data_IF_282937630909
#
_entry.id   IF_282937630909
#
_cell.length_a   1.000
_cell.length_b   1.000
_cell.length_c   1.000
_cell.angle_alpha   90.00
_cell.angle_beta   90.00
_cell.angle_gamma   90.00
#
_symmetry.space_group_name_H-M   'P 1'
#
loop_
_entity.id
_entity.type
_entity.pdbx_description
1 polymer ?
#
# COMPACT_ATOMS: atom_id res chain seq x y z
N UNK A 1 -16.69 -4.42 -15.20
CA UNK A 1 -15.34 -4.19 -14.92
C UNK A 1 -14.71 -5.03 -15.01
N UNK A 2 -14.76 -6.57 -14.90
CA UNK A 2 -14.13 -7.14 -14.56
C UNK A 2 -13.16 -7.51 -15.85
N UNK A 3 -13.34 -7.87 -16.90
CA UNK A 3 -12.43 -7.54 -18.13
C UNK A 3 -12.12 -6.49 -18.75
N UNK A 4 -12.54 -5.27 -18.52
CA UNK A 4 -12.14 -4.28 -19.48
C UNK A 4 -10.95 -3.76 -19.31
N UNK A 5 -10.18 -3.62 -20.46
CA UNK A 5 -8.87 -2.91 -20.67
C UNK A 5 -8.70 -1.43 -21.26
N UNK A 6 -7.87 -0.73 -20.64
CA UNK A 6 -7.60 0.76 -21.36
C UNK A 6 -6.52 0.14 -22.61
N UNK A 7 -6.71 0.31 -23.68
CA UNK A 7 -5.63 0.61 -25.13
C UNK A 7 -5.90 1.96 -25.66
N UNK A 8 -4.23 2.09 -26.09
CA UNK A 8 -4.17 3.14 -26.87
C UNK A 8 -4.52 2.66 -28.05
N UNK A 9 -5.29 3.29 -29.09
CA UNK A 9 -5.26 2.61 -30.55
C UNK A 9 -5.84 3.74 -31.43
N UNK A 10 -5.02 5.28 -30.40
CA UNK A 10 -5.15 6.58 -31.36
C UNK A 10 -4.45 7.42 -29.99
N UNK A 11 -4.84 8.91 -30.01
CA UNK A 11 -3.71 9.20 -29.11
C UNK A 11 -4.65 9.85 -27.99
N UNK A 12 -5.46 9.38 -27.72
CA UNK A 12 -6.86 8.71 -26.26
C UNK A 12 -6.71 7.53 -25.83
N UNK A 13 -6.96 7.43 -24.84
CA UNK A 13 -6.69 6.21 -24.26
C UNK A 13 -8.48 5.58 -24.51
N UNK A 14 -8.65 4.32 -24.75
CA UNK A 14 -10.02 3.67 -25.11
C UNK A 14 -10.27 2.27 -24.63
N UNK A 15 -11.56 2.14 -24.06
CA UNK A 15 -11.63 1.23 -22.85
C UNK A 15 -12.27 -0.14 -24.13
N UNK A 16 -11.54 -1.38 -24.29
CA UNK A 16 -11.95 -2.48 -24.53
C UNK A 16 -12.43 -3.74 -24.04
N UNK A 17 -12.86 -4.69 -24.38
CA UNK A 17 -12.93 -6.01 -24.39
C UNK A 17 -12.07 -6.55 -25.36
N UNK A 18 -11.03 -7.95 -24.99
CA UNK A 18 -10.74 -8.44 -25.80
C UNK A 18 -10.56 -9.83 -26.16
N UNK A 19 -11.88 -9.97 -27.12
CA UNK A 19 -12.06 -11.60 -26.89
C UNK A 19 -11.34 -12.72 -26.67
N UNK A 20 -11.31 -13.98 -26.29
CA UNK A 20 -10.33 -15.11 -26.08
C UNK A 20 -9.19 -14.81 -25.11
N UNK A 21 -8.22 -13.70 -25.40
CA UNK A 21 -7.40 -13.07 -24.17
C UNK A 21 -7.72 -12.98 -23.23
N UNK A 22 -9.13 -12.65 -23.21
CA UNK A 22 -9.85 -12.27 -21.75
C UNK A 22 -10.20 -13.70 -20.69
N UNK A 23 -10.44 -14.82 -21.34
CA UNK A 23 -10.47 -16.06 -20.93
C UNK A 23 -9.26 -16.38 -20.17
N UNK A 24 -8.13 -16.01 -19.87
CA UNK A 24 -6.80 -16.06 -19.06
C UNK A 24 -7.22 -16.00 -17.93
N UNK A 25 -6.72 -16.64 -16.86
CA UNK A 25 -6.92 -16.68 -15.47
C UNK A 25 -5.83 -15.59 -14.50
N UNK A 26 -5.90 -15.08 -13.86
CA UNK A 26 -4.65 -14.44 -13.22
C UNK A 26 -3.91 -15.62 -12.45
N UNK A 27 -2.32 -15.12 -12.40
CA UNK A 27 -1.14 -15.45 -11.83
C UNK A 27 0.00 -14.76 -11.24
N UNK A 28 0.63 -14.57 -10.82
CA UNK A 28 1.71 -13.28 -10.61
C UNK A 28 2.90 -13.68 -11.67
N UNK A 29 3.15 -12.83 -11.76
CA UNK A 29 4.43 -12.35 -12.56
C UNK A 29 4.72 -10.99 -12.97
N UNK A 30 5.07 -11.02 -14.71
CA UNK A 30 4.91 -9.80 -15.01
C UNK A 30 3.80 -9.46 -16.44
N UNK A 31 3.31 -8.30 -16.26
CA UNK A 31 2.74 -7.59 -17.61
C UNK A 31 3.32 -8.17 -18.86
N UNK A 32 2.97 -9.08 -19.61
CA UNK A 32 3.44 -9.54 -20.68
C UNK A 32 2.19 -9.84 -22.03
N UNK A 33 1.48 -8.72 -21.89
CA UNK A 33 0.39 -8.36 -23.30
C UNK A 33 0.81 -7.13 -23.47
N UNK A 34 0.61 -6.58 -24.43
CA UNK A 34 0.85 -4.90 -25.06
C UNK A 34 -0.19 -5.51 -26.87
N UNK A 35 0.40 -3.88 -26.91
CA UNK A 35 -0.64 -3.74 -28.20
C UNK A 35 0.30 -2.84 -29.63
N UNK A 36 0.56 -4.29 -30.83
CA UNK A 36 1.34 -3.78 -31.51
C UNK A 36 0.36 -2.58 -33.04
N UNK A 37 1.21 -1.80 -31.99
CA UNK A 37 0.23 -0.60 -33.16
C UNK A 37 0.70 -0.64 -34.92
N UNK A 38 1.62 -0.88 -35.15
CA UNK A 38 2.05 -1.63 -36.50
C UNK A 38 1.16 -2.71 -37.18
N UNK A 39 0.79 -3.56 -36.47
CA UNK A 39 -0.08 -4.72 -36.67
C UNK A 39 -1.31 -4.65 -36.20
N UNK A 40 -1.64 -3.41 -35.63
CA UNK A 40 -3.19 -3.35 -35.10
C UNK A 40 -3.67 -4.96 -34.51
N UNK A 41 -2.78 -5.01 -33.48
CA UNK A 41 -3.43 -6.00 -32.85
C UNK A 41 -2.98 -6.57 -31.36
N UNK A 42 -3.51 -7.36 -30.11
CA UNK A 42 -2.97 -7.78 -29.19
C UNK A 42 -2.15 -8.24 -29.17
N UNK A 43 -1.07 -8.39 -28.69
CA UNK A 43 0.10 -9.13 -28.37
C UNK A 43 0.01 -10.00 -27.04
N UNK A 44 0.14 -11.24 -26.55
CA UNK A 44 0.38 -11.85 -25.76
C UNK A 44 1.43 -12.56 -25.48
N UNK A 45 2.54 -12.83 -24.67
CA UNK A 45 3.75 -13.40 -24.70
C UNK A 45 3.48 -14.50 -23.45
N UNK A 46 3.88 -15.57 -23.78
CA UNK A 46 3.63 -16.56 -22.28
C UNK A 46 4.28 -15.86 -21.23
N UNK A 47 3.63 -16.22 -20.02
CA UNK A 47 3.97 -15.54 -18.92
C UNK A 47 5.68 -16.04 -18.16
N UNK A 48 5.47 -17.34 -18.50
CA UNK A 48 6.59 -18.41 -18.00
C UNK A 48 6.50 -19.54 -18.94
N UNK A 49 6.88 -20.61 -19.18
CA UNK A 49 6.77 -21.95 -19.96
C UNK A 49 5.62 -22.56 -19.45
N UNK A 50 4.41 -23.39 -20.24
CA UNK A 50 3.30 -24.12 -20.07
C UNK A 50 3.59 -25.25 -20.52
N UNK A 51 3.80 -26.49 -19.98
CA UNK A 51 3.34 -27.81 -20.54
C UNK A 51 1.66 -27.89 -21.51
N UNK A 52 1.98 -29.19 -22.34
CA UNK A 52 0.85 -29.74 -22.67
C UNK A 52 0.14 -30.25 -21.86
N UNK A 53 -1.39 -29.54 -21.86
CA UNK A 53 -2.72 -29.36 -21.24
C UNK A 53 -2.65 -29.02 -19.66
N UNK A 54 -1.64 -27.95 -19.59
CA UNK A 54 -1.88 -27.32 -18.60
C UNK A 54 -2.62 -25.82 -18.82
N UNK A 55 -3.16 -25.22 -17.90
CA UNK A 55 -3.85 -23.76 -18.01
C UNK A 55 -3.11 -22.96 -18.21
N UNK A 56 -3.18 -21.87 -19.08
CA UNK A 56 -2.57 -20.74 -19.37
C UNK A 56 -2.92 -19.75 -18.64
N UNK A 57 -2.07 -18.95 -18.02
CA UNK A 57 -2.32 -17.53 -17.29
C UNK A 57 -1.77 -16.64 -17.72
N UNK A 58 -2.23 -15.29 -17.10
CA UNK A 58 -1.62 -14.27 -16.89
C UNK A 58 -1.60 -13.35 -15.92
N UNK A 59 -0.56 -12.10 -15.95
CA UNK A 59 -0.45 -11.31 -14.86
C UNK A 59 -1.82 -10.37 -15.23
N UNK A 60 -2.59 -9.89 -14.20
CA UNK A 60 -3.20 -8.80 -14.68
C UNK A 60 -3.30 -7.50 -13.88
N UNK A 61 -2.00 -7.83 -13.70
CA UNK A 61 -1.47 -6.11 -12.72
C UNK A 61 -1.20 -6.27 -11.37
N UNK A 62 -0.18 -5.20 -10.64
CA UNK A 62 0.04 -5.74 -9.30
C UNK A 62 -1.35 -4.47 -8.15
N UNK A 63 -2.73 -5.66 -8.47
CA UNK A 63 -3.47 -5.18 -7.82
C UNK A 63 -3.63 -5.58 -6.13
N UNK A 64 -3.88 -4.50 -5.74
CA UNK A 64 -4.18 -5.02 -4.21
C UNK A 64 -5.75 -6.27 -4.09
N UNK A 65 -5.85 -7.29 -2.82
CA UNK A 65 -7.05 -7.77 -3.01
C UNK A 65 -8.08 -7.08 -2.65
N UNK A 66 -8.43 -6.16 -2.12
CA UNK A 66 -9.19 -5.34 -2.14
C UNK A 66 -9.77 -4.80 -3.19
N UNK A 67 -8.97 -5.02 -4.38
CA UNK A 67 -9.40 -4.37 -5.75
C UNK A 67 -10.04 -5.70 -6.77
N UNK A 68 -8.73 -6.47 -6.73
CA UNK A 68 -9.06 -7.62 -6.92
C UNK A 68 -10.65 -8.37 -6.51
N UNK A 69 -11.31 -8.45 -5.69
CA UNK A 69 -12.11 -8.76 -5.19
C UNK A 69 -13.56 -7.58 -5.49
N UNK A 70 -13.14 -6.52 -5.36
CA UNK A 70 -14.38 -5.43 -5.71
C UNK A 70 -14.63 -5.88 -7.50
N UNK A 71 -13.62 -5.59 -8.02
CA UNK A 71 -13.42 -5.27 -9.65
C UNK A 71 -13.66 -6.67 -10.40
N UNK A 72 -13.05 -7.81 -9.83
CA UNK A 72 -12.65 -9.18 -10.51
C UNK A 72 -13.61 -10.44 -9.89
N UNK A 73 -13.58 -9.93 -8.57
CA UNK A 73 -14.79 -11.14 -8.00
C UNK A 73 -13.99 -11.75 -7.52
N UNK A 74 -12.71 -11.81 -7.18
CA UNK A 74 -12.08 -13.33 -6.50
C UNK A 74 -10.87 -12.74 -5.72
N UNK A 75 -10.33 -13.19 -4.49
CA UNK A 75 -9.42 -13.13 -3.40
C UNK A 75 -8.02 -13.93 -4.29
N UNK A 76 -6.36 -13.04 -4.20
CA UNK A 76 -5.67 -14.04 -4.20
C UNK A 76 -4.71 -14.01 -3.21
N UNK A 77 -4.81 -15.49 -2.74
CA UNK A 77 -3.97 -15.78 -1.21
C UNK A 77 -2.78 -15.55 -1.95
N UNK A 78 -1.93 -15.03 -0.88
CA UNK A 78 -0.35 -14.72 -0.70
C UNK A 78 0.01 -13.58 -2.01
N UNK A 79 -1.01 -12.80 -1.89
CA UNK A 79 -0.75 -11.55 -2.95
C UNK A 79 0.38 -10.91 -2.69
N UNK A 80 1.39 -10.89 -3.44
CA UNK A 80 2.86 -9.82 -3.19
C UNK A 80 2.45 -8.53 -3.43
N UNK A 81 1.17 -7.94 -3.99
CA UNK A 81 1.03 -6.75 -4.27
C UNK A 81 -0.25 -6.35 -3.45
N UNK A 82 -0.44 -6.94 -2.22
CA UNK A 82 -1.34 -6.62 -1.80
C UNK A 82 -1.31 -5.72 -0.82
N UNK A 83 -2.40 -5.11 -0.59
CA UNK A 83 -2.24 -3.72 0.71
C UNK A 83 -3.39 -3.44 1.24
N UNK A 84 -3.45 -2.84 2.43
CA UNK A 84 -4.09 -2.26 3.10
C UNK A 84 -4.32 -0.87 3.05
N UNK A 85 -5.41 0.13 2.63
CA UNK A 85 -6.05 0.95 3.16
C UNK A 85 -6.10 1.67 4.07
N UNK A 86 -5.29 2.91 4.56
CA UNK A 86 -5.88 3.62 5.57
C UNK A 86 -5.99 4.56 6.27
N UNK A 87 -6.97 5.19 6.59
CA UNK A 87 -8.07 6.29 5.94
C UNK A 87 -6.73 7.15 7.94
N UNK A 88 -6.11 8.27 7.24
CA UNK A 88 -5.91 9.27 7.73
C UNK A 88 -5.78 10.41 7.99
N UNK A 89 -5.54 11.18 8.56
CA UNK A 89 -5.40 12.75 8.03
C UNK A 89 -4.94 13.58 9.53
N UNK A 90 -5.14 14.97 9.32
CA UNK A 90 -4.78 15.88 11.05
C UNK A 90 -5.81 16.66 11.07
N UNK A 91 -6.14 16.26 12.03
CA UNK A 91 -7.51 16.97 13.29
C UNK A 91 -7.44 18.76 12.25
N UNK A 92 -8.88 19.02 12.57
CA UNK A 92 -9.22 19.96 12.71
C UNK A 92 -9.35 20.81 13.63
N UNK A 93 -9.25 19.94 14.86
CA UNK A 93 -8.63 20.49 16.13
C UNK A 93 -7.29 20.70 16.64
N UNK A 94 -6.42 20.43 15.87
CA UNK A 94 -4.82 20.10 16.13
C UNK A 94 -4.48 21.35 15.79
N UNK A 95 -3.63 22.10 16.80
CA UNK A 95 -3.45 23.80 17.36
C UNK A 95 -2.04 23.56 16.19
N UNK A 96 -1.19 22.89 15.83
CA UNK A 96 -0.06 22.87 14.85
C UNK A 96 -0.59 22.32 13.46
N UNK A 97 -2.52 22.20 13.23
CA UNK A 97 -2.35 21.74 11.71
C UNK A 97 -2.00 22.18 10.12
N UNK A 98 -2.08 23.40 10.93
CA UNK A 98 -1.58 24.58 9.55
C UNK A 98 -0.04 24.16 9.01
N UNK A 99 0.51 24.25 10.42
CA UNK A 99 2.35 23.96 10.27
C UNK A 99 2.73 22.58 9.69
N UNK A 100 1.94 21.67 10.18
CA UNK A 100 1.95 20.17 9.69
C UNK A 100 1.25 20.02 8.24
N UNK A 101 -0.11 20.65 8.07
CA UNK A 101 -0.24 20.87 6.22
C UNK A 101 0.62 21.24 5.65
N UNK A 102 1.16 22.35 5.91
CA UNK A 102 2.65 22.97 5.28
C UNK A 102 3.37 22.10 4.72
N UNK A 103 3.78 21.66 5.90
CA UNK A 103 4.98 20.51 5.59
C UNK A 103 4.24 19.75 4.69
N UNK A 104 3.32 18.89 4.91
CA UNK A 104 2.75 18.00 3.68
C UNK A 104 2.76 18.39 2.55
N UNK A 105 2.33 19.60 2.34
CA UNK A 105 2.45 20.40 0.91
C UNK A 105 3.77 20.57 0.26
N UNK A 106 4.58 20.63 0.91
CA UNK A 106 5.95 20.65 0.36
C UNK A 106 6.29 19.39 -0.18
N UNK A 107 5.82 18.40 0.88
CA UNK A 107 6.04 16.80 -0.13
C UNK A 107 4.91 16.61 -0.71
N UNK A 108 4.34 17.43 -1.77
CA UNK A 108 2.79 16.89 -2.20
C UNK A 108 1.67 15.76 -2.20
N UNK A 109 2.38 15.83 -0.39
CA UNK A 109 1.07 15.34 0.34
C UNK A 109 -0.31 15.71 1.47
N UNK A 110 -0.45 16.66 1.03
CA UNK A 110 -1.38 17.80 1.43
C UNK A 110 -3.22 17.25 0.64
N UNK A 111 -3.16 16.62 0.00
CA UNK A 111 -4.29 16.06 -0.63
C UNK A 111 -5.02 14.25 -0.32
N UNK A 112 -3.27 13.83 0.42
CA UNK A 112 -3.38 12.24 0.92
C UNK A 112 -4.31 12.22 1.98
N UNK A 113 -5.02 11.20 1.86
CA UNK A 113 -6.08 11.11 2.90
C UNK A 113 -5.91 9.64 3.16
N UNK A 114 -5.61 8.62 2.21
CA UNK A 114 -5.41 7.30 2.05
C UNK A 114 -3.78 6.87 1.90
N UNK A 115 -3.67 5.98 2.46
CA UNK A 115 -2.18 5.18 2.69
C UNK A 115 -2.37 4.27 2.75
N UNK A 116 -0.97 3.22 2.27
CA UNK A 116 -1.14 1.92 1.97
C UNK A 116 -0.03 1.75 2.83
N UNK A 117 -0.83 0.51 3.20
CA UNK A 117 0.18 -0.36 4.28
C UNK A 117 0.66 -1.75 3.68
N UNK A 118 2.12 -2.43 3.16
CA UNK A 118 2.03 -3.26 2.40
C UNK A 118 2.48 -4.76 2.88
N UNK A 119 2.20 -5.52 2.22
CA UNK A 119 2.13 -7.14 2.77
C UNK A 119 3.81 -7.29 2.84
N UNK A 120 4.18 -6.56 2.49
CA UNK A 120 5.36 -7.18 1.93
C UNK A 120 6.77 -7.08 2.93
N UNK A 121 8.20 -7.30 2.96
CA UNK A 121 8.57 -6.99 4.38
C UNK A 121 8.96 -5.42 4.81
N UNK A 122 8.79 -4.72 3.94
CA UNK A 122 8.82 -3.18 4.12
C UNK A 122 7.23 -2.39 4.25
N UNK A 123 6.78 -3.00 5.14
CA UNK A 123 4.97 -2.54 4.96
C UNK A 123 4.70 -1.22 5.17
N UNK A 124 6.01 -0.29 5.75
CA UNK A 124 5.61 1.35 5.15
C UNK A 124 5.67 2.11 4.07
N UNK A 125 4.63 2.29 3.01
CA UNK A 125 4.73 3.23 2.24
C UNK A 125 5.93 4.61 2.38
N UNK A 126 6.68 5.30 1.78
CA UNK A 126 7.29 6.42 2.04
C UNK A 126 6.42 7.56 2.10
N UNK A 127 5.20 7.87 1.69
CA UNK A 127 4.35 8.69 1.99
C UNK A 127 3.44 8.47 3.10
N UNK A 128 3.54 7.08 3.75
CA UNK A 128 3.02 6.70 5.23
C UNK A 128 3.91 7.06 6.30
N UNK A 129 5.53 6.87 6.32
CA UNK A 129 6.45 6.88 6.89
C UNK A 129 6.48 8.60 7.12
N UNK A 130 6.27 9.79 6.16
CA UNK A 130 6.68 10.83 5.64
C UNK A 130 5.27 11.44 6.87
N UNK A 131 3.70 10.79 6.76
CA UNK A 131 2.77 11.27 7.14
C UNK A 131 2.88 11.51 8.81
N UNK A 132 3.15 10.03 9.00
CA UNK A 132 3.01 9.62 10.47
C UNK A 132 4.30 10.07 11.16
N UNK A 133 5.49 10.52 10.35
CA UNK A 133 6.24 11.98 11.03
C UNK A 133 6.01 13.18 11.30
N UNK A 134 5.70 13.84 10.57
CA UNK A 134 5.36 14.94 10.45
C UNK A 134 3.89 15.02 11.74
N UNK A 135 2.97 14.30 11.83
CA UNK A 135 1.79 14.31 12.16
C UNK A 135 2.34 14.23 13.76
N UNK A 136 2.65 13.23 14.23
CA UNK A 136 3.50 13.29 15.50
C UNK A 136 4.76 14.30 15.68
N UNK A 137 4.97 15.18 15.16
CA UNK A 137 6.12 16.42 15.43
C UNK A 137 5.40 17.65 16.26
N UNK A 138 6.53 18.03 17.20
CA UNK A 138 6.35 19.04 17.93
C UNK A 138 6.68 20.42 17.09
N UNK A 139 6.66 21.70 17.90
CA UNK A 139 6.30 22.82 17.29
C UNK A 139 7.73 23.09 16.89
N UNK A 140 8.89 22.77 17.40
CA UNK A 140 10.23 22.99 17.61
C UNK A 140 10.26 22.48 15.85
N UNK A 141 10.60 21.06 15.88
CA UNK A 141 10.89 20.34 14.96
C UNK A 141 10.12 20.22 13.94
N UNK A 142 8.70 20.46 13.61
CA UNK A 142 7.72 21.39 13.03
C UNK A 142 8.36 22.75 12.23
N UNK A 143 8.96 23.66 12.85
CA UNK A 143 9.87 24.97 12.44
C UNK A 143 11.06 24.35 12.25
N UNK A 144 11.78 23.63 12.43
CA UNK A 144 13.01 23.48 11.57
C UNK A 144 12.68 22.48 10.23
N UNK A 145 12.18 21.34 10.30
CA UNK A 145 11.63 20.77 9.25
C UNK A 145 11.14 21.90 8.05
N UNK A 146 9.93 22.82 8.48
CA UNK A 146 9.45 23.97 7.71
C UNK A 146 10.46 24.97 7.19
N UNK A 147 11.81 25.45 7.29
CA UNK A 147 12.66 25.97 7.16
C UNK A 147 13.17 25.59 5.88
N UNK A 148 13.48 24.03 5.57
CA UNK A 148 14.03 23.39 4.84
C UNK A 148 13.32 23.42 3.08
N UNK A 149 13.53 23.57 2.89
CA UNK A 149 13.13 23.91 1.23
C UNK A 149 12.32 23.02 0.70
N UNK A 150 12.90 21.56 0.68
CA UNK A 150 12.70 20.21 0.31
C UNK A 150 12.80 19.21 1.91
N UNK A 151 12.11 18.64 2.56
CA UNK A 151 12.57 17.90 3.22
C UNK A 151 12.15 16.33 3.46
N UNK A 152 13.06 15.80 1.88
CA UNK A 152 13.41 14.37 1.52
C UNK A 152 13.74 13.69 2.51
N UNK A 153 14.05 13.96 3.49
CA UNK A 153 14.37 12.68 4.46
C UNK A 153 13.07 12.17 5.50
N UNK A 154 11.94 12.93 5.49
CA UNK A 154 10.78 12.72 5.79
C UNK A 154 10.74 11.48 5.46
N UNK A 155 10.52 11.37 4.24
CA UNK A 155 10.08 9.92 3.48
C UNK A 155 11.09 8.77 3.15
N UNK A 156 12.43 9.12 3.21
CA UNK A 156 13.15 7.81 3.60
C UNK A 156 13.18 7.26 4.83
N UNK A 157 13.76 5.58 5.22
CA UNK A 157 13.90 4.97 6.52
C UNK A 157 15.07 4.36 5.55
N UNK A 158 16.19 5.00 5.09
CA UNK A 158 17.33 4.77 5.22
C UNK A 158 18.28 5.28 6.14
N UNK A 159 19.62 4.91 6.70
CA UNK A 159 20.36 5.04 7.97
C UNK A 159 20.56 6.54 7.65
N UNK A 160 20.86 7.55 6.97
CA UNK A 160 21.16 8.98 6.52
C UNK A 160 20.18 9.47 6.53
N UNK A 161 18.71 9.28 6.20
CA UNK A 161 17.60 9.76 6.54
C UNK A 161 16.55 9.91 8.33
N UNK A 162 17.22 8.52 8.00
CA UNK A 162 16.43 7.96 9.98
C UNK A 162 17.36 9.01 11.09
N UNK A 163 18.71 9.24 10.31
CA UNK A 163 20.12 10.11 11.49
C UNK A 163 19.23 11.39 11.58
N UNK A 164 18.83 12.03 10.41
CA UNK A 164 18.91 13.33 10.31
C UNK A 164 17.10 14.26 10.85
N UNK A 165 16.50 12.67 10.91
CA UNK A 165 14.80 12.61 10.65
C UNK A 165 15.39 12.89 13.52
N UNK A 166 16.16 11.64 13.63
CA UNK A 166 16.06 11.47 14.98
C UNK A 166 14.97 11.07 15.58
N UNK A 167 15.58 10.13 16.21
CA UNK A 167 15.27 8.54 16.73
C UNK A 167 14.00 8.94 17.52
N UNK A 168 13.66 9.88 18.42
CA UNK A 168 12.78 10.69 19.02
C UNK A 168 11.15 10.45 17.96
N UNK A 169 11.55 11.33 16.85
CA UNK A 169 10.42 11.55 16.01
C UNK A 169 9.96 10.19 15.76
N UNK A 170 10.85 9.20 14.97
CA UNK A 170 10.74 7.90 14.36
C UNK A 170 10.02 7.19 15.69
N UNK A 171 10.35 7.44 16.94
CA UNK A 171 9.59 6.37 17.96
C UNK A 171 8.58 6.82 17.85
N UNK A 172 8.19 8.29 17.87
CA UNK A 172 6.48 8.53 18.01
C UNK A 172 5.88 8.40 16.83
N UNK A 173 6.27 8.48 16.10
CA UNK A 173 5.93 8.02 14.39
C UNK A 173 5.07 6.67 14.64
N UNK A 174 6.40 5.59 14.89
CA UNK A 174 5.81 3.94 14.75
C UNK A 174 5.54 3.80 15.75
N UNK A 175 5.28 4.45 16.94
CA UNK A 175 4.77 4.19 18.04
C UNK A 175 3.36 4.25 18.08
N UNK A 176 2.93 5.11 17.33
CA UNK A 176 1.47 5.72 16.67
C UNK A 176 0.84 4.90 16.02
N UNK A 177 1.92 4.38 14.53
CA UNK A 177 1.66 3.70 13.78
C UNK A 177 0.91 1.93 14.13
N UNK A 178 1.90 1.49 15.20
CA UNK A 178 1.75 0.27 16.15
C UNK A 178 0.66 0.18 16.78
N UNK A 179 -0.04 1.16 17.31
CA UNK A 179 -1.32 1.26 18.22
C UNK A 179 -2.12 1.20 17.20
N UNK A 180 -2.24 2.20 15.77
CA UNK A 180 -3.21 2.53 14.79
C UNK A 180 -3.50 1.20 14.62
N UNK A 181 -2.58 -0.09 13.90
CA UNK A 181 -2.40 -1.06 13.57
C UNK A 181 -3.19 -2.23 14.35
N UNK A 182 -2.81 -2.48 15.84
CA UNK A 182 -3.40 -2.96 16.51
C UNK A 182 -4.69 -2.57 17.16
N UNK A 183 -5.43 -1.39 17.06
CA UNK A 183 -6.56 -1.08 17.09
C UNK A 183 -7.39 -1.57 15.63
N UNK A 184 -7.05 -1.51 14.36
CA UNK A 184 -7.44 -2.01 13.35
C UNK A 184 -7.88 -3.51 13.23
N UNK A 185 -6.29 -3.96 13.60
CA UNK A 185 -6.59 -5.67 13.98
C UNK A 185 -8.06 -6.03 15.00
N UNK A 186 -7.72 -5.18 15.66
CA UNK A 186 -9.12 -5.56 17.14
C UNK A 186 -10.74 -5.35 16.39
N UNK A 187 -10.85 -4.46 15.57
CA UNK A 187 -12.03 -4.28 14.88
C UNK A 187 -12.54 -5.71 13.91
N UNK A 188 -11.65 -6.48 13.74
CA UNK A 188 -11.67 -7.70 12.48
C UNK A 188 -13.04 -8.39 13.56
N UNK A 189 -13.66 -9.09 13.70
CA UNK A 189 -14.75 -9.49 14.36
C UNK A 189 -14.71 -11.50 13.08
N UNK A 190 -14.39 -12.32 13.88
CA UNK A 190 -14.19 -13.74 13.62
C UNK A 190 -15.84 -13.70 12.91
N UNK A 191 -15.81 -14.05 11.68
CA UNK A 191 -17.26 -14.89 10.98
C UNK A 191 -17.75 -16.09 11.58
N UNK A 192 -18.81 -16.30 12.64
CA UNK A 192 -19.51 -17.49 13.18
C UNK A 192 -20.46 -17.96 12.11
N UNK A 193 -20.53 -17.46 10.68
CA UNK A 193 -21.31 -18.16 9.77
C UNK A 193 -21.22 -19.47 9.19
N UNK A 194 -22.28 -20.22 10.19
CA UNK A 194 -22.52 -21.64 9.61
C UNK A 194 -22.73 -21.86 7.41
N UNK A 195 -23.09 -20.72 7.27
CA UNK A 195 -23.20 -21.21 5.46
C UNK A 195 -22.41 -20.53 4.75
N UNK A 196 -21.93 -21.63 3.94
CA UNK A 196 -20.38 -21.42 3.26
C UNK A 196 -20.56 -21.63 1.53
N UNK A 197 -21.17 -19.92 1.27
CA UNK A 197 -20.57 -19.83 -0.20
C UNK A 197 -20.18 -19.45 -0.60
N UNK A 198 -19.72 -19.62 -1.79
CA UNK A 198 -18.33 -18.83 -2.82
C UNK A 198 -17.96 -17.59 -2.24
N UNK A 199 -19.20 -16.67 -2.24
CA UNK A 199 -19.12 -15.09 -2.04
C UNK A 199 -18.17 -15.32 -0.75
N UNK A 200 -19.04 -15.97 0.85
CA UNK A 200 -18.33 -15.65 1.88
C UNK A 200 -17.27 -16.42 2.06
N UNK A 201 -16.73 -17.65 1.35
CA UNK A 201 -15.35 -17.77 1.52
C UNK A 201 -14.39 -16.60 0.60
N UNK A 202 -14.42 -15.80 -0.53
CA UNK A 202 -14.14 -14.50 -0.74
C UNK A 202 -13.87 -13.45 0.30
N UNK A 203 -14.99 -13.29 1.21
CA UNK A 203 -15.11 -11.85 1.80
C UNK A 203 -14.18 -12.73 3.36
N UNK A 204 -14.07 -13.90 3.35
CA UNK A 204 -13.14 -14.43 4.47
C UNK A 204 -12.09 -14.08 4.28
N UNK A 205 -11.68 -14.62 3.28
CA UNK A 205 -10.55 -15.07 2.65
C UNK A 205 -9.91 -13.21 2.44
N UNK A 206 -10.80 -12.36 2.38
CA UNK A 206 -9.82 -11.07 1.86
C UNK A 206 -9.90 -10.41 3.56
N UNK A 207 -10.95 -10.46 4.29
CA UNK A 207 -10.15 -10.28 5.86
C UNK A 207 -9.34 -11.01 6.32
N UNK A 208 -9.10 -12.63 6.21
CA UNK A 208 -7.81 -13.31 6.52
C UNK A 208 -6.41 -12.43 5.74
N UNK A 209 -6.69 -11.85 5.05
CA UNK A 209 -5.16 -11.33 4.12
C UNK A 209 -5.26 -9.63 4.46
N UNK A 210 -6.34 -8.98 4.85
CA UNK A 210 -6.25 -7.64 5.85
C UNK A 210 -5.97 -7.84 6.69
N UNK A 211 -5.44 -8.65 7.72
CA UNK A 211 -5.28 -9.31 9.37
C UNK A 211 -3.83 -9.47 9.01
N UNK A 212 -3.70 -10.23 7.84
CA UNK A 212 -1.91 -10.61 7.77
C UNK A 212 -1.07 -9.77 7.58
N UNK A 213 -1.38 -8.51 6.68
CA UNK A 213 -1.29 -7.32 6.39
C UNK A 213 -0.66 -6.57 7.77
N UNK A 214 -1.58 -6.34 9.18
CA UNK A 214 -1.51 -6.13 9.78
C UNK A 214 -0.56 -6.17 11.03
N UNK A 215 -0.98 -7.79 10.89
CA UNK A 215 0.40 -8.52 12.02
C UNK A 215 1.74 -8.83 11.71
N UNK A 216 1.84 -8.79 10.23
CA UNK A 216 3.24 -8.65 9.58
C UNK A 216 3.35 -6.90 9.73
N UNK A 217 2.77 -5.78 9.76
CA UNK A 217 3.33 -5.02 10.38
C UNK A 217 3.58 -4.42 11.92
N UNK A 218 2.53 -4.83 12.33
CA UNK A 218 2.86 -4.52 13.58
C UNK A 218 4.14 -5.24 14.56
N UNK A 219 4.69 -6.60 13.59
CA UNK A 219 5.91 -7.10 14.16
C UNK A 219 6.81 -6.11 13.52
N UNK A 220 6.48 -6.12 12.36
CA UNK A 220 7.71 -5.16 11.80
C UNK A 220 7.51 -3.85 12.63
N UNK A 221 6.95 -3.00 13.71
CA UNK A 221 6.90 -1.75 13.63
C UNK A 221 7.50 -2.14 15.10
N UNK A 222 7.34 -3.33 15.97
CA UNK A 222 8.06 -3.96 17.17
C UNK A 222 9.47 -4.08 17.41
N UNK A 223 9.89 -4.86 15.95
CA UNK A 223 11.05 -5.32 15.65
C UNK A 223 11.60 -3.98 15.62
N UNK A 224 11.64 -2.28 14.68
CA UNK A 224 11.91 -1.22 14.55
C UNK A 224 12.32 -0.36 15.74
N UNK A 225 11.19 -0.60 16.38
CA UNK A 225 11.34 0.66 18.00
C UNK A 225 12.45 -0.36 19.15
N UNK A 226 12.51 -1.88 18.94
CA UNK A 226 13.38 -2.01 19.88
C UNK A 226 14.51 -1.42 19.26
N UNK A 227 15.22 -1.29 18.25
CA UNK A 227 16.70 -0.99 17.50
C UNK A 227 16.49 0.59 17.76
N UNK A 228 15.86 1.08 17.74
CA UNK A 228 15.98 2.72 17.83
C UNK A 228 16.52 3.17 19.05
N UNK A 229 17.62 3.77 18.90
CA UNK A 229 18.72 4.37 19.74
C UNK A 229 17.51 4.77 21.19
N UNK A 230 17.91 4.38 22.35
CA UNK A 230 17.14 5.06 23.71
C UNK A 230 18.28 6.43 23.59
N UNK A 231 17.48 7.20 23.90
CA UNK A 231 18.53 8.42 24.43
C UNK A 231 19.36 8.19 26.08
N UNK A 232 20.40 8.48 25.85
CA UNK A 232 21.05 8.65 26.20
C UNK A 232 21.41 9.61 27.47
N UNK A 233 21.05 9.64 29.28
CA UNK A 233 20.88 10.23 29.95
C UNK A 233 21.89 11.46 29.35
N UNK A 234 21.58 12.66 29.42
CA UNK A 234 22.89 13.71 28.84
C UNK A 234 23.21 14.39 30.68
N UNK A 235 24.00 13.49 30.84
CA UNK A 235 25.38 13.84 31.94
C UNK A 235 25.85 15.08 31.56
#
# INVERSE_FOLDING_TARGET
>A
MTRQNNIHLSDAPSIAFIPLWDMCNHEHGKITTDYNKELKRGECYALRDFAAGEQIFIFYGARPNADLFLHNGFVYPQNQYDSLSLALGVSTSDPLREAKLGLLTKLGLSGVTHYSLYSDSNPISPELLAFIRIFNMNQDELTKWSSLSMPSDLVSSDDISSEAVGADIDRRAYTYLLTRCGLLKASYKKDESETESLHRRNVKLLKECEVQILDNAIEYLRNVLQKLPTDKQTT
#
